data_IF_708070547726
#
_entry.id   IF_708070547726
#
_cell.length_a   1.000
_cell.length_b   1.000
_cell.length_c   1.000
_cell.angle_alpha   90.00
_cell.angle_beta   90.00
_cell.angle_gamma   90.00
#
_symmetry.space_group_name_H-M   'P 1'
#
loop_
_entity.id
_entity.type
_entity.pdbx_description
1 polymer ?
#
# COMPACT_ATOMS: atom_id res chain seq x y z
N UNK A 1 -23.30 -9.83 -60.00
CA UNK A 1 -24.57 -10.48 -59.76
C UNK A 1 -24.33 -10.87 -58.20
N UNK A 2 -24.97 -10.28 -56.73
CA UNK A 2 -24.80 -10.99 -56.10
C UNK A 2 -25.61 -12.50 -55.18
N UNK A 3 -24.12 -12.69 -53.99
CA UNK A 3 -24.74 -13.73 -53.33
C UNK A 3 -23.68 -13.64 -52.12
N UNK A 4 -24.03 -13.32 -50.96
CA UNK A 4 -24.78 -13.47 -50.01
C UNK A 4 -24.19 -15.22 -49.34
N UNK A 5 -23.20 -15.01 -48.30
CA UNK A 5 -23.94 -15.60 -47.17
C UNK A 5 -23.07 -15.44 -45.84
N UNK A 6 -23.33 -15.68 -44.75
CA UNK A 6 -22.95 -15.09 -43.16
C UNK A 6 -21.86 -15.21 -42.80
N UNK A 7 -22.07 -14.08 -41.77
CA UNK A 7 -20.61 -14.61 -40.54
C UNK A 7 -20.63 -16.04 -39.48
N UNK A 8 -19.71 -16.76 -39.50
CA UNK A 8 -19.52 -17.51 -38.23
C UNK A 8 -19.24 -16.35 -37.29
N UNK A 9 -19.87 -16.21 -35.83
CA UNK A 9 -19.53 -15.51 -34.61
C UNK A 9 -18.75 -16.58 -33.98
N UNK A 10 -17.73 -17.07 -33.58
CA UNK A 10 -17.16 -17.45 -32.69
C UNK A 10 -17.20 -16.65 -31.46
N UNK A 11 -18.63 -16.91 -30.39
CA UNK A 11 -18.30 -16.87 -29.46
C UNK A 11 -17.61 -17.48 -28.57
N UNK A 12 -16.62 -16.56 -28.83
CA UNK A 12 -15.23 -17.24 -27.18
C UNK A 12 -15.78 -16.44 -25.72
N UNK A 13 -17.03 -17.52 -25.45
CA UNK A 13 -17.16 -17.67 -24.07
C UNK A 13 -15.38 -17.55 -23.29
N UNK A 14 -15.44 -16.42 -22.89
CA UNK A 14 -14.17 -16.40 -22.47
C UNK A 14 -15.14 -16.55 -21.01
N UNK A 15 -14.66 -17.10 -20.35
CA UNK A 15 -14.95 -17.89 -18.71
C UNK A 15 -13.97 -17.16 -18.62
N UNK A 16 -13.95 -16.30 -17.94
CA UNK A 16 -12.95 -14.94 -16.31
C UNK A 16 -13.30 -16.06 -15.48
N UNK A 17 -12.41 -17.20 -15.44
CA UNK A 17 -12.22 -17.50 -14.42
C UNK A 17 -11.46 -16.17 -13.47
N UNK A 18 -12.38 -15.86 -12.75
CA UNK A 18 -12.15 -14.82 -11.47
C UNK A 18 -11.70 -16.37 -10.46
N UNK A 19 -10.54 -15.91 -10.96
CA UNK A 19 -9.58 -16.41 -9.36
C UNK A 19 -9.68 -15.34 -8.04
N UNK A 20 -10.15 -15.84 -7.39
CA UNK A 20 -10.29 -14.81 -6.35
C UNK A 20 -8.36 -14.68 -5.95
N UNK A 21 -8.44 -13.04 -6.49
CA UNK A 21 -7.06 -12.15 -5.92
C UNK A 21 -7.06 -12.32 -4.62
N UNK A 22 -6.70 -13.62 -4.00
CA UNK A 22 -6.70 -13.76 -2.68
C UNK A 22 -5.84 -13.05 -1.61
N UNK A 23 -6.37 -13.39 -0.73
CA UNK A 23 -5.92 -12.52 0.52
C UNK A 23 -3.90 -11.66 0.59
N UNK A 24 -3.80 -12.88 -0.11
CA UNK A 24 -2.05 -12.20 -0.29
C UNK A 24 -1.91 -10.87 -0.79
N UNK A 25 -3.19 -10.53 -1.55
CA UNK A 25 -3.29 -9.62 -2.32
C UNK A 25 -3.59 -8.44 -1.48
N UNK A 26 -4.40 -8.29 -0.80
CA UNK A 26 -4.84 -7.56 0.58
C UNK A 26 -3.92 -7.58 1.69
N UNK A 27 -2.84 -8.48 2.05
CA UNK A 27 -2.03 -7.69 2.94
C UNK A 27 -0.68 -6.99 2.27
N UNK A 28 -0.34 -7.34 1.10
CA UNK A 28 0.45 -6.66 0.18
C UNK A 28 0.02 -5.21 0.08
N UNK A 29 -1.12 -5.30 -0.98
CA UNK A 29 -1.77 -3.94 -0.80
C UNK A 29 -1.98 -2.62 0.38
N UNK A 30 -2.14 -3.33 1.64
CA UNK A 30 -1.87 -2.69 3.25
C UNK A 30 -0.69 -2.00 3.39
N UNK A 31 -0.02 -3.13 3.09
CA UNK A 31 1.57 -3.16 3.31
C UNK A 31 2.21 -1.79 2.41
N UNK A 32 1.51 -1.73 0.77
CA UNK A 32 2.16 -0.61 -0.21
C UNK A 32 1.38 0.69 0.23
N UNK A 33 0.19 0.58 0.99
CA UNK A 33 -0.53 2.06 1.32
C UNK A 33 0.54 2.19 2.51
N UNK A 34 0.77 1.69 3.37
CA UNK A 34 1.40 2.23 4.78
C UNK A 34 2.76 2.66 4.77
N UNK A 35 3.55 1.48 3.59
CA UNK A 35 5.12 2.59 3.30
C UNK A 35 4.29 3.49 2.48
N UNK A 36 3.50 3.99 1.55
CA UNK A 36 3.37 4.99 0.74
C UNK A 36 3.35 6.31 1.53
N UNK A 37 2.32 6.22 2.49
CA UNK A 37 1.79 6.89 3.75
C UNK A 37 2.35 7.31 4.86
N UNK A 38 3.54 6.46 5.24
CA UNK A 38 4.63 6.50 6.12
C UNK A 38 5.74 7.66 5.42
N UNK A 39 5.93 7.26 4.16
CA UNK A 39 6.95 8.14 3.31
C UNK A 39 6.68 9.52 2.80
N UNK A 40 5.26 9.24 2.69
CA UNK A 40 4.75 11.02 2.87
C UNK A 40 4.20 11.80 3.81
N UNK A 41 4.28 11.08 5.01
CA UNK A 41 4.58 11.76 6.74
C UNK A 41 6.00 12.27 6.81
N UNK A 42 6.79 10.88 6.54
CA UNK A 42 8.41 11.56 6.51
C UNK A 42 8.79 12.91 5.86
N UNK A 43 7.95 12.93 4.53
CA UNK A 43 8.82 13.49 2.99
C UNK A 43 8.19 15.32 3.94
N UNK A 44 6.66 15.31 4.00
CA UNK A 44 6.29 16.79 5.14
C UNK A 44 6.90 17.01 6.09
N UNK A 45 7.03 16.24 6.92
CA UNK A 45 7.99 16.42 8.39
C UNK A 45 8.91 16.61 8.28
N UNK A 46 10.03 16.35 6.99
CA UNK A 46 11.37 16.74 7.03
C UNK A 46 11.18 17.65 7.09
N UNK A 47 9.92 18.77 5.47
CA UNK A 47 10.60 19.70 4.74
C UNK A 47 9.88 20.59 6.08
N UNK A 48 8.95 20.15 6.64
CA UNK A 48 8.21 21.16 7.64
C UNK A 48 9.03 21.63 8.85
N UNK A 49 10.19 20.15 8.88
CA UNK A 49 11.00 20.25 10.32
C UNK A 49 9.92 19.98 11.57
N UNK A 50 9.04 18.90 11.45
CA UNK A 50 8.25 18.56 12.58
C UNK A 50 8.81 16.83 12.70
N UNK A 51 8.73 16.99 14.31
CA UNK A 51 9.69 15.47 14.64
C UNK A 51 8.19 14.67 13.88
N UNK A 52 9.17 13.40 13.31
CA UNK A 52 8.04 12.36 12.94
C UNK A 52 8.45 11.17 14.16
N UNK A 53 6.34 9.96 14.68
CA UNK A 53 6.77 9.62 15.66
C UNK A 53 8.10 8.43 15.14
N UNK A 54 8.99 7.91 15.84
CA UNK A 54 10.18 6.77 15.47
C UNK A 54 9.29 6.03 14.78
N UNK A 55 7.86 5.06 15.79
CA UNK A 55 7.24 4.14 15.94
C UNK A 55 7.06 3.96 14.56
N UNK A 56 6.83 5.00 13.37
CA UNK A 56 5.76 5.00 12.46
C UNK A 56 6.55 3.94 11.25
N UNK A 57 7.35 3.55 11.59
CA UNK A 57 7.64 2.13 10.38
C UNK A 57 7.75 0.86 11.32
N UNK A 58 8.16 1.01 12.58
CA UNK A 58 7.93 -0.43 13.78
C UNK A 58 6.89 -0.68 13.91
N UNK A 59 5.88 -0.28 14.14
CA UNK A 59 4.62 -0.93 14.18
C UNK A 59 4.19 -1.49 12.97
N UNK A 60 4.42 -0.76 12.05
CA UNK A 60 4.18 -2.19 10.88
C UNK A 60 5.01 -3.61 10.78
N UNK A 61 6.40 -3.27 10.62
CA UNK A 61 7.28 -4.13 11.20
C UNK A 61 6.83 -5.32 12.30
N UNK A 62 6.67 -4.48 13.51
CA UNK A 62 6.51 -5.83 14.15
C UNK A 62 5.09 -6.00 14.31
N UNK A 63 3.91 -5.78 13.97
CA UNK A 63 2.69 -6.53 13.64
C UNK A 63 2.63 -8.00 12.32
N UNK A 64 3.79 -7.53 11.38
CA UNK A 64 4.09 -8.40 10.45
C UNK A 64 5.07 -9.72 10.45
N UNK A 65 5.62 -9.70 11.75
CA UNK A 65 6.47 -10.84 12.71
C UNK A 65 6.17 -11.90 12.73
N UNK A 66 4.84 -11.64 12.90
CA UNK A 66 3.54 -12.58 13.58
C UNK A 66 3.74 -13.45 12.27
N UNK A 67 3.20 -13.08 10.78
CA UNK A 67 3.10 -13.64 9.41
C UNK A 67 4.51 -14.64 9.14
N UNK A 68 4.09 -16.25 8.96
CA UNK A 68 5.02 -17.08 8.99
C UNK A 68 5.64 -17.00 7.55
N UNK A 69 6.41 -17.33 7.49
CA UNK A 69 7.47 -17.24 6.18
C UNK A 69 7.19 -15.76 5.45
N UNK A 70 6.81 -14.56 6.02
CA UNK A 70 6.98 -13.25 5.47
C UNK A 70 8.26 -12.78 5.78
N UNK A 71 9.12 -12.56 4.57
CA UNK A 71 10.28 -11.93 4.48
C UNK A 71 10.30 -10.61 5.02
N UNK A 72 10.70 -10.48 6.44
CA UNK A 72 10.67 -9.02 6.65
C UNK A 72 11.40 -7.60 6.47
N UNK A 73 12.82 -8.79 5.74
CA UNK A 73 13.61 -7.63 4.91
C UNK A 73 13.26 -7.14 4.01
N UNK A 74 11.95 -7.77 2.82
CA UNK A 74 11.67 -7.15 1.90
C UNK A 74 10.55 -6.17 1.85
N UNK A 75 10.04 -6.05 3.62
CA UNK A 75 9.28 -5.22 3.52
C UNK A 75 10.23 -4.14 4.28
N UNK A 76 11.04 -3.58 4.61
CA UNK A 76 12.14 -2.86 5.24
C UNK A 76 12.39 -2.59 3.52
N UNK A 77 13.05 -2.98 2.77
CA UNK A 77 13.33 -2.42 1.85
C UNK A 77 12.40 -1.71 0.87
N UNK A 78 10.86 -1.75 0.77
CA UNK A 78 9.93 -1.21 0.19
C UNK A 78 9.73 -0.23 1.26
N UNK A 79 8.97 0.32 2.29
CA UNK A 79 9.60 1.01 2.89
C UNK A 79 11.00 2.35 2.82
N UNK A 80 12.00 1.44 2.63
CA UNK A 80 13.02 2.68 2.30
C UNK A 80 13.02 2.84 0.89
N UNK A 81 12.66 2.26 -0.01
CA UNK A 81 12.39 2.50 -1.55
C UNK A 81 11.08 4.05 -1.93
N UNK A 82 10.53 3.24 -0.62
CA UNK A 82 9.19 4.70 -0.91
C UNK A 82 9.63 5.54 -0.19
N UNK A 83 10.01 6.05 0.81
CA UNK A 83 10.83 7.07 1.30
C UNK A 83 11.61 8.20 0.62
N UNK A 84 12.71 6.46 -0.21
CA UNK A 84 13.77 7.89 -1.08
C UNK A 84 12.62 7.90 -2.40
N UNK A 85 11.94 7.69 -2.69
CA UNK A 85 10.94 7.73 -3.83
C UNK A 85 10.30 9.36 -3.96
N UNK A 86 9.58 9.18 -2.59
CA UNK A 86 8.78 10.41 -2.08
C UNK A 86 9.64 11.82 -1.48
N UNK A 87 10.63 11.59 -1.08
CA UNK A 87 11.56 12.32 -0.80
C UNK A 87 12.12 13.21 -1.65
N UNK A 88 11.95 12.24 -3.35
CA UNK A 88 12.90 13.11 -4.44
C UNK A 88 11.65 13.90 -5.35
N UNK A 89 10.53 13.62 -5.35
CA UNK A 89 9.27 13.99 -5.45
C UNK A 89 8.52 14.98 -4.72
N UNK A 90 9.03 15.39 -3.78
CA UNK A 90 8.23 16.14 -2.60
C UNK A 90 9.38 17.62 -2.62
N UNK A 91 10.75 17.24 -2.65
CA UNK A 91 11.14 18.48 -2.22
C UNK A 91 11.49 18.96 -0.85
N UNK A 92 12.10 20.04 -0.64
CA UNK A 92 12.49 20.80 0.71
C UNK A 92 11.69 21.90 1.18
N UNK A 93 10.26 22.05 0.36
CA UNK A 93 9.57 23.12 0.78
C UNK A 93 8.38 22.32 1.41
N UNK A 94 8.11 23.58 2.59
CA UNK A 94 7.15 23.29 3.72
C UNK A 94 6.02 24.40 3.00
N UNK A 95 4.66 24.07 2.93
CA UNK A 95 3.41 24.45 2.16
C UNK A 95 2.53 24.91 2.89
N UNK A 96 1.75 26.12 3.03
CA UNK A 96 0.48 26.03 4.55
C UNK A 96 -0.12 25.21 4.26
N UNK A 97 -0.47 23.94 3.38
CA UNK A 97 -1.45 22.98 3.75
C UNK A 97 -0.97 22.08 4.35
N UNK A 98 0.08 21.56 4.47
CA UNK A 98 1.36 20.46 4.63
C UNK A 98 0.59 20.11 6.46
N UNK A 99 0.38 21.04 6.85
CA UNK A 99 -0.35 20.75 8.27
C UNK A 99 -1.69 19.75 8.70
N UNK A 100 -2.67 20.04 7.60
CA UNK A 100 -3.24 19.40 7.27
C UNK A 100 -3.71 18.22 6.54
N UNK A 101 -2.47 18.26 5.40
CA UNK A 101 -2.03 16.88 4.29
C UNK A 101 -1.58 16.14 5.46
N UNK A 102 -0.89 16.57 6.63
CA UNK A 102 0.01 15.79 7.61
C UNK A 102 -1.41 15.26 8.74
N UNK A 103 -2.13 15.58 8.93
CA UNK A 103 -3.03 15.18 10.07
C UNK A 103 -3.84 14.24 9.28
N UNK A 104 -4.49 14.42 7.94
CA UNK A 104 -4.92 13.56 7.61
C UNK A 104 -4.14 12.21 7.01
N UNK A 105 -3.04 12.41 6.59
CA UNK A 105 -2.22 11.29 6.41
C UNK A 105 -1.93 10.42 7.96
N UNK A 106 -1.70 10.94 9.13
CA UNK A 106 -1.78 9.97 10.26
C UNK A 106 -2.77 9.61 10.64
N UNK A 107 -3.90 10.04 9.97
CA UNK A 107 -5.30 9.35 10.18
C UNK A 107 -5.57 8.01 9.38
N UNK A 108 -5.34 8.34 8.18
CA UNK A 108 -5.26 6.93 7.07
C UNK A 108 -4.46 6.17 7.60
N UNK A 109 -3.15 6.33 8.32
CA UNK A 109 -2.31 5.57 8.33
C UNK A 109 -2.28 5.09 10.23
N UNK A 110 -3.09 5.16 10.40
CA UNK A 110 -3.99 4.22 12.42
C UNK A 110 -4.71 3.56 11.45
N UNK A 111 -5.71 3.80 10.82
CA UNK A 111 -6.66 3.20 10.09
C UNK A 111 -6.29 1.77 9.51
N UNK A 112 -5.01 1.93 8.65
CA UNK A 112 -4.26 0.83 7.54
C UNK A 112 -3.77 0.07 8.77
N UNK A 113 -3.38 1.09 9.53
CA UNK A 113 -2.40 -0.12 10.65
C UNK A 113 -3.44 -0.94 11.65
N UNK A 114 -4.64 -0.78 11.92
CA UNK A 114 -5.59 -1.60 12.31
C UNK A 114 -6.27 -2.68 11.33
N UNK A 115 -6.06 -2.09 10.14
CA UNK A 115 -6.84 -3.29 8.92
C UNK A 115 -5.40 -4.48 9.08
N UNK A 116 -4.41 -3.69 8.90
CA UNK A 116 -3.28 -4.78 8.93
C UNK A 116 -3.42 -5.65 10.07
N UNK A 117 -3.56 -5.44 11.41
CA UNK A 117 -3.45 -6.09 12.74
C UNK A 117 -4.83 -7.35 12.46
N UNK A 118 -6.28 -6.29 11.70
CA UNK A 118 -7.30 -7.39 11.46
C UNK A 118 -6.62 -8.76 10.18
N UNK A 119 -6.09 -8.30 9.73
CA UNK A 119 -5.59 -9.13 8.27
C UNK A 119 -4.72 -9.92 8.81
N UNK A 120 -3.71 -9.87 10.05
CA UNK A 120 -2.29 -10.46 10.24
C UNK A 120 -2.92 -11.30 11.36
N UNK A 121 -4.26 -11.44 11.87
CA UNK A 121 -4.69 -12.09 13.13
C UNK A 121 -5.51 -13.34 12.58
N UNK A 122 -6.50 -12.61 11.37
CA UNK A 122 -6.62 -13.57 10.45
C UNK A 122 -5.84 -14.60 9.98
N UNK A 123 -4.83 -14.70 9.19
CA UNK A 123 -3.85 -15.18 8.72
C UNK A 123 -3.06 -16.16 9.89
N UNK A 124 -2.83 -15.93 10.95
CA UNK A 124 -2.12 -16.62 11.74
C UNK A 124 -3.01 -17.40 12.15
N UNK A 125 -4.70 -17.31 12.35
CA UNK A 125 -5.57 -18.13 13.01
C UNK A 125 -5.43 -19.15 11.97
N UNK A 126 -5.33 -19.21 10.77
CA UNK A 126 -4.91 -20.63 9.31
C UNK A 126 -4.43 -20.78 9.98
#
# INVERSE_FOLDING_TARGET
MKMKSQPFVLVVVSSLLSCPAGAADELSAIVNVLATTAARIRAISDSCKIAVDPMLEGQVIETLMDVPRLKISGVISHFQQRRQSEARIRGSKCYPEDADALNTLNSLYKSEVADLKAVVARRVAE
#
